data_IF_753601718672
#
_entry.id   IF_753601718672
#
_cell.length_a   1.000
_cell.length_b   1.000
_cell.length_c   1.000
_cell.angle_alpha   90.00
_cell.angle_beta   90.00
_cell.angle_gamma   90.00
#
_symmetry.space_group_name_H-M   'P 1'
#
loop_
_entity.id
_entity.type
_entity.pdbx_description
1 polymer ?
#
# COMPACT_ATOMS: atom_id res chain seq x y z
N UNK A 1 -10.36 -11.07 -10.51
CA UNK A 1 -10.00 -9.88 -9.55
C UNK A 1 -10.90 -9.22 -8.15
N UNK A 2 -9.83 -9.15 -7.34
CA UNK A 2 -10.74 -9.23 -5.80
C UNK A 2 -11.39 -8.10 -5.27
N UNK A 3 -12.16 -7.65 -5.39
CA UNK A 3 -12.73 -6.36 -4.65
C UNK A 3 -12.23 -5.87 -3.26
N UNK A 4 -11.91 -4.43 -3.04
CA UNK A 4 -11.24 -4.22 -1.82
C UNK A 4 -12.06 -3.06 -1.90
N UNK A 5 -11.59 -2.34 -0.58
CA UNK A 5 -11.80 -0.34 -0.51
C UNK A 5 -10.89 0.17 -0.75
N UNK A 6 -10.40 1.53 -1.20
CA UNK A 6 -9.10 2.00 -1.05
C UNK A 6 -9.58 3.59 -0.30
N UNK A 7 -8.78 3.58 0.39
CA UNK A 7 -8.66 5.34 1.07
C UNK A 7 -8.17 6.37 0.41
N UNK A 8 -8.83 7.08 -0.48
CA UNK A 8 -8.74 8.10 -1.41
C UNK A 8 -8.61 9.77 -0.22
N UNK A 9 -8.13 10.67 -1.21
CA UNK A 9 -8.29 12.21 -0.74
C UNK A 9 -8.87 13.16 -1.91
N UNK A 10 -10.36 13.12 -1.50
CA UNK A 10 -11.18 13.76 -2.77
C UNK A 10 -11.12 15.31 -2.36
N UNK A 11 -10.56 15.63 -3.62
CA UNK A 11 -10.46 17.65 -3.61
C UNK A 11 -11.83 18.21 -2.97
N UNK A 12 -12.69 18.25 -3.67
CA UNK A 12 -13.94 18.52 -4.01
C UNK A 12 -14.46 19.30 -2.48
N UNK A 13 -14.01 17.61 -1.10
CA UNK A 13 -14.97 17.71 -0.34
C UNK A 13 -13.58 17.75 1.04
N UNK A 14 -12.91 17.85 0.75
CA UNK A 14 -11.54 18.28 1.26
C UNK A 14 -11.44 16.81 2.35
N UNK A 15 -11.92 15.65 2.11
CA UNK A 15 -12.18 15.13 3.36
C UNK A 15 -11.56 13.32 2.43
N UNK A 16 -11.26 12.32 2.91
CA UNK A 16 -10.39 11.21 3.03
C UNK A 16 -11.78 10.36 3.21
N UNK A 17 -11.52 9.49 1.66
CA UNK A 17 -13.21 8.93 1.75
C UNK A 17 -12.48 7.40 1.11
N UNK A 18 -13.33 5.92 1.62
CA UNK A 18 -12.92 4.80 0.99
C UNK A 18 -14.37 4.85 -0.09
N UNK A 19 -13.47 4.20 -1.12
CA UNK A 19 -14.07 3.85 -2.33
C UNK A 19 -13.81 1.99 -3.13
N UNK A 20 -14.87 1.35 -3.68
CA UNK A 20 -14.60 0.47 -3.93
C UNK A 20 -13.87 0.43 -4.94
N UNK A 21 -13.12 -0.66 -5.24
CA UNK A 21 -12.05 -0.75 -6.25
C UNK A 21 -11.56 -2.04 -6.70
N UNK A 22 -11.08 -2.46 -7.76
CA UNK A 22 -10.50 -3.92 -7.84
C UNK A 22 -8.92 -4.11 -7.82
N UNK A 23 -8.66 -5.31 -6.75
CA UNK A 23 -7.54 -5.14 -6.51
C UNK A 23 -6.71 -6.12 -7.64
N UNK A 24 -5.57 -5.74 -8.27
CA UNK A 24 -5.16 -6.41 -9.01
C UNK A 24 -3.87 -6.66 -8.81
N UNK A 25 -2.90 -6.12 -7.87
CA UNK A 25 -1.78 -7.00 -6.75
C UNK A 25 -1.15 -6.42 -5.91
N UNK A 26 0.15 -6.32 -6.01
CA UNK A 26 1.37 -5.81 -4.85
C UNK A 26 2.57 -6.39 -5.57
N UNK A 27 3.12 -4.88 -5.31
CA UNK A 27 4.48 -5.38 -6.01
C UNK A 27 5.13 -4.89 -4.79
N UNK A 28 7.27 -4.94 -4.66
CA UNK A 28 7.63 -4.22 -3.58
C UNK A 28 8.12 -2.76 -4.42
N UNK A 29 8.56 -1.91 -4.12
CA UNK A 29 9.54 -0.68 -4.26
C UNK A 29 10.02 -0.67 -3.18
N UNK A 30 11.72 -0.84 -3.71
CA UNK A 30 12.86 -0.13 -3.17
C UNK A 30 13.75 0.54 -3.54
N UNK A 31 14.23 1.21 -2.58
CA UNK A 31 15.68 1.80 -3.34
C UNK A 31 16.60 1.83 -2.37
N UNK A 32 17.94 2.27 -2.55
CA UNK A 32 19.26 2.35 -1.76
C UNK A 32 19.51 4.15 -1.40
N UNK A 33 19.17 4.17 -0.25
CA UNK A 33 19.36 5.59 0.33
C UNK A 33 20.67 5.68 0.91
N UNK A 34 21.49 5.99 -0.31
CA UNK A 34 23.31 6.20 -0.12
C UNK A 34 23.32 7.60 0.97
N UNK A 35 24.39 7.19 1.62
CA UNK A 35 24.92 7.87 2.88
C UNK A 35 25.56 8.66 1.91
N UNK A 36 25.99 10.12 2.97
CA UNK A 36 26.88 11.28 1.96
C UNK A 36 28.41 10.82 2.63
N UNK A 37 28.31 9.45 3.40
CA UNK A 37 29.75 9.94 3.76
C UNK A 37 30.79 7.96 2.98
N UNK A 38 31.74 8.44 2.56
CA UNK A 38 32.67 7.65 2.12
C UNK A 38 32.71 6.56 3.08
N UNK A 39 32.48 4.92 2.66
CA UNK A 39 32.68 3.96 3.18
C UNK A 39 30.86 3.22 4.25
N UNK A 40 29.73 4.00 3.59
CA UNK A 40 28.84 3.74 4.39
C UNK A 40 28.19 2.40 3.40
N UNK A 41 27.86 1.14 3.54
CA UNK A 41 26.89 0.32 2.73
C UNK A 41 25.35 1.07 3.07
N UNK A 42 24.94 1.68 2.15
CA UNK A 42 23.45 2.96 2.39
C UNK A 42 22.66 1.46 2.26
N UNK A 43 21.67 2.18 3.61
CA UNK A 43 20.51 1.27 4.01
C UNK A 43 19.61 0.98 2.31
N UNK A 44 18.97 -0.43 2.71
CA UNK A 44 18.18 -0.67 1.96
C UNK A 44 16.69 -0.37 2.29
N UNK A 45 15.65 0.72 1.70
CA UNK A 45 14.22 1.28 1.99
C UNK A 45 13.24 0.19 1.04
N UNK A 46 12.51 -0.78 1.72
CA UNK A 46 11.78 -1.83 0.53
C UNK A 46 10.28 -1.33 1.12
N UNK A 47 9.54 -0.75 0.63
CA UNK A 47 7.97 -0.70 1.10
C UNK A 47 6.93 -1.67 0.24
N UNK A 48 5.61 -2.32 -0.03
CA UNK A 48 4.82 -2.78 -0.23
C UNK A 48 3.56 -1.72 -1.01
N UNK A 49 3.73 -2.05 -2.47
CA UNK A 49 2.50 -0.72 -3.02
C UNK A 49 1.75 -1.59 -3.92
N UNK A 50 0.38 -1.49 -3.44
CA UNK A 50 -0.65 -2.03 -4.20
C UNK A 50 -0.88 -1.53 -5.60
N UNK A 51 -1.66 -1.87 -6.46
CA UNK A 51 -2.15 -1.97 -7.84
C UNK A 51 -3.40 -2.38 -7.86
N UNK A 52 -4.45 -1.14 -8.06
CA UNK A 52 -5.96 -0.84 -8.14
C UNK A 52 -6.64 -0.74 -9.03
N UNK A 53 -7.10 -0.76 -9.64
CA UNK A 53 -8.37 -0.15 -10.37
C UNK A 53 -9.37 0.55 -9.60
N UNK A 54 -9.56 1.58 -9.86
CA UNK A 54 -10.61 2.67 -9.08
C UNK A 54 -11.43 3.46 -10.70
N UNK A 55 -12.10 3.22 -10.87
CA UNK A 55 -13.06 3.80 -11.86
C UNK A 55 -12.72 4.35 -13.14
N UNK A 56 -11.72 3.00 -13.96
CA UNK A 56 -11.09 2.52 -14.66
C UNK A 56 -9.43 3.02 -14.77
N UNK A 57 -9.00 3.53 -14.00
CA UNK A 57 -7.70 4.28 -13.90
C UNK A 57 -6.79 3.57 -12.80
N UNK A 58 -5.92 3.17 -13.18
CA UNK A 58 -4.58 2.87 -12.45
C UNK A 58 -4.35 3.11 -11.05
N UNK A 59 -4.46 2.72 -10.07
CA UNK A 59 -3.51 3.98 -8.89
C UNK A 59 -2.72 2.52 -8.19
N UNK A 60 -1.45 3.46 -8.18
CA UNK A 60 -0.70 2.56 -6.98
C UNK A 60 -0.53 3.45 -5.40
N UNK A 61 -0.49 2.59 -4.70
CA UNK A 61 -0.97 3.24 -2.96
C UNK A 61 0.18 2.36 -1.95
N UNK A 62 0.36 3.48 -1.05
CA UNK A 62 0.76 1.92 -0.03
C UNK A 62 -0.06 1.19 0.49
N UNK A 63 0.01 -0.26 0.44
CA UNK A 63 -1.17 -1.14 1.30
C UNK A 63 -2.03 -0.98 2.16
N UNK A 64 -1.32 0.05 2.88
CA UNK A 64 -1.92 0.42 4.06
C UNK A 64 -3.16 1.02 4.09
N UNK A 65 -3.33 1.78 2.87
CA UNK A 65 -4.67 2.76 2.14
C UNK A 65 -5.56 1.41 1.46
N UNK A 66 -5.44 -0.02 1.42
CA UNK A 66 -6.05 -0.56 1.21
C UNK A 66 -6.80 -1.42 2.30
N UNK A 67 -8.02 -2.46 1.97
CA UNK A 67 -8.51 -2.96 2.84
C UNK A 67 -9.83 -4.34 2.01
N UNK A 68 -9.59 -5.31 2.89
CA UNK A 68 -10.53 -5.83 2.33
C UNK A 68 -11.47 -6.77 3.10
N UNK A 69 -12.64 -6.43 2.70
CA UNK A 69 -13.78 -6.99 3.77
C UNK A 69 -13.98 -8.17 3.44
N UNK A 70 -14.20 -9.12 5.29
CA UNK A 70 -14.12 -10.61 5.64
C UNK A 70 -12.70 -10.98 5.62
N UNK A 71 -12.05 -10.41 5.93
CA UNK A 71 -10.11 -10.54 6.61
C UNK A 71 -10.38 -10.17 7.50
N UNK A 72 -10.13 -11.31 8.45
CA UNK A 72 -10.22 -11.34 10.33
C UNK A 72 -8.57 -11.41 10.03
N UNK A 73 -7.53 -10.74 10.93
CA UNK A 73 -6.71 -10.57 11.29
C UNK A 73 -5.94 -11.90 12.17
N UNK A 74 -5.45 -12.91 12.11
CA UNK A 74 -4.98 -13.87 12.61
C UNK A 74 -4.05 -13.48 13.16
N UNK A 75 -3.65 -12.85 14.29
CA UNK A 75 -2.25 -12.29 15.12
C UNK A 75 -1.94 -13.74 15.90
N UNK A 76 -1.00 -14.22 15.22
CA UNK A 76 0.11 -15.40 15.18
C UNK A 76 0.79 -14.62 16.40
N UNK A 77 0.45 -14.07 17.79
CA UNK A 77 1.80 -13.39 18.81
C UNK A 77 1.05 -13.72 19.98
N UNK A 78 1.12 -15.65 19.82
CA UNK A 78 1.29 -16.46 21.05
C UNK A 78 1.73 -18.14 21.03
N UNK A 79 3.23 -17.74 21.06
CA UNK A 79 3.84 -19.14 21.38
C UNK A 79 5.07 -18.46 21.10
N UNK A 80 5.82 -17.74 21.99
CA UNK A 80 7.37 -17.60 22.21
C UNK A 80 7.82 -17.52 23.38
#
# INVERSE_FOLDING_TARGET
MRRCQVKIYEKDTKKEVWKEAEFLGVYQYSFVKQGNLIGEIGGVVAFPVAVVNLNNELLQLNIHYVRFEGVEMVNESKNL
#
